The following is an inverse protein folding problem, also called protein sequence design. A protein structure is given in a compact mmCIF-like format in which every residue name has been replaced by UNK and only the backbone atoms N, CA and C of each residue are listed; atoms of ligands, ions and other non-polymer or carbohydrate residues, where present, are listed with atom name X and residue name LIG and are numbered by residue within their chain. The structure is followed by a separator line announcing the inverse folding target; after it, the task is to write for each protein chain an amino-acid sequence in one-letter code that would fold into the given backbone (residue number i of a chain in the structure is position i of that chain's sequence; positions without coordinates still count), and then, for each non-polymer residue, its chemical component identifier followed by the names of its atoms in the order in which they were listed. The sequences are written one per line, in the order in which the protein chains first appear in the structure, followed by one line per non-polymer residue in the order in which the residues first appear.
data_IF_254057468212
#
_entry.id   IF_254057468212
#
_cell.length_a   1.000
_cell.length_b   1.000
_cell.length_c   1.000
_cell.angle_alpha   90.00
_cell.angle_beta   90.00
_cell.angle_gamma   90.00
#
_symmetry.space_group_name_H-M   'P 1'
#
loop_
_entity.id
_entity.type
_entity.pdbx_description
1 polymer ?
#
# COMPACT_ATOMS: atom_id res chain seq x y z
N UNK A 1 -41.69 -15.81 2.46
CA UNK A 1 -42.87 -16.59 2.89
C UNK A 1 -42.33 -15.45 4.92
N UNK A 2 -42.85 -14.83 5.09
CA UNK A 2 -43.38 -14.65 6.13
C UNK A 2 -43.80 -15.65 7.04
N UNK A 3 -43.12 -16.23 7.84
CA UNK A 3 -44.05 -17.43 8.68
C UNK A 3 -43.32 -16.44 10.22
N UNK A 4 -44.55 -16.15 11.20
CA UNK A 4 -44.07 -15.33 12.42
C UNK A 4 -43.13 -14.01 12.64
N UNK A 5 -43.85 -13.19 12.75
CA UNK A 5 -42.94 -11.80 13.33
C UNK A 5 -41.76 -11.80 13.68
N UNK A 6 -40.69 -12.29 13.13
CA UNK A 6 -39.40 -12.75 13.76
C UNK A 6 -38.73 -12.28 12.06
N UNK A 7 -38.23 -11.34 12.28
CA UNK A 7 -37.64 -10.96 10.65
C UNK A 7 -36.36 -11.58 10.68
N UNK A 8 -36.02 -13.10 9.64
CA UNK A 8 -35.16 -13.66 9.91
C UNK A 8 -35.05 -13.88 8.23
N UNK A 9 -33.72 -13.65 7.97
CA UNK A 9 -33.39 -14.17 6.42
C UNK A 9 -33.25 -15.81 6.09
N UNK A 10 -34.03 -15.26 4.66
CA UNK A 10 -33.91 -17.37 4.39
C UNK A 10 -32.90 -17.61 3.40
N UNK A 11 -32.63 -19.32 3.41
CA UNK A 11 -30.89 -19.72 2.96
C UNK A 11 -31.17 -18.80 1.42
N UNK A 12 -31.90 -18.08 0.95
CA UNK A 12 -31.92 -18.15 -0.08
C UNK A 12 -31.09 -16.65 -0.33
N UNK A 13 -31.37 -15.65 0.57
CA UNK A 13 -31.05 -14.72 1.46
C UNK A 13 -29.85 -14.44 1.59
N UNK A 14 -29.43 -15.75 2.46
CA UNK A 14 -27.95 -15.73 3.40
C UNK A 14 -27.33 -15.82 2.16
N UNK A 15 -27.69 -17.11 1.06
CA UNK A 15 -26.70 -17.44 -0.06
C UNK A 15 -26.33 -16.04 -1.00
N UNK A 16 -27.68 -15.07 -1.32
CA UNK A 16 -27.20 -13.93 -2.11
C UNK A 16 -26.48 -13.03 -0.94
N UNK A 17 -26.75 -12.84 0.12
CA UNK A 17 -25.85 -11.89 0.77
C UNK A 17 -24.38 -12.07 0.59
N UNK A 18 -23.88 -13.67 0.54
CA UNK A 18 -22.52 -13.90 0.55
C UNK A 18 -21.94 -13.73 -0.43
N UNK A 19 -23.27 -13.76 -2.31
CA UNK A 19 -22.42 -13.44 -3.30
C UNK A 19 -21.85 -11.95 -3.48
N UNK A 20 -23.01 -11.21 -2.91
CA UNK A 20 -22.53 -9.96 -3.37
C UNK A 20 -21.67 -9.62 -2.43
N UNK A 21 -21.50 -9.52 -0.89
CA UNK A 21 -20.47 -9.77 -0.81
C UNK A 21 -18.98 -10.16 -1.20
N UNK A 22 -18.79 -11.33 -2.00
CA UNK A 22 -17.48 -11.84 -2.92
C UNK A 22 -17.53 -10.77 -4.22
N UNK A 23 -18.42 -10.17 -4.18
CA UNK A 23 -18.52 -9.40 -5.78
C UNK A 23 -18.29 -8.06 -5.25
N UNK A 24 -18.48 -7.71 -4.20
CA UNK A 24 -17.88 -6.12 -3.63
C UNK A 24 -16.13 -6.20 -3.23
N UNK A 25 -15.97 -7.29 -2.52
CA UNK A 25 -14.64 -7.86 -2.09
C UNK A 25 -13.86 -7.36 -3.42
N UNK A 26 -14.29 -8.39 -4.52
CA UNK A 26 -13.39 -8.15 -6.02
C UNK A 26 -13.71 -6.79 -6.44
N UNK A 27 -14.28 -5.91 -6.38
CA UNK A 27 -14.46 -4.91 -7.01
C UNK A 27 -13.26 -3.92 -6.41
N UNK A 28 -13.59 -3.92 -5.21
CA UNK A 28 -12.99 -3.37 -4.19
C UNK A 28 -10.97 -3.55 -4.06
N UNK A 29 -11.13 -4.45 -4.29
CA UNK A 29 -9.72 -5.22 -4.50
C UNK A 29 -8.75 -4.70 -5.60
N UNK A 30 -9.98 -3.74 -6.95
CA UNK A 30 -9.65 -3.53 -7.91
C UNK A 30 -8.84 -2.07 -7.77
N UNK A 31 -9.15 -1.60 -7.06
CA UNK A 31 -8.56 -0.10 -6.72
C UNK A 31 -7.26 -0.10 -6.56
N UNK A 32 -6.52 0.82 -7.65
CA UNK A 32 -4.87 0.73 -8.00
C UNK A 32 -4.26 1.60 -7.05
N UNK A 33 -4.86 2.37 -6.31
CA UNK A 33 -3.94 3.44 -5.24
C UNK A 33 -3.78 3.08 -4.00
N UNK A 34 -4.12 1.26 -3.71
CA UNK A 34 -3.46 0.57 -2.27
C UNK A 34 -1.83 0.94 -2.03
N UNK A 35 -1.77 1.54 -1.24
CA UNK A 35 -0.54 1.71 -0.71
C UNK A 35 0.47 0.41 -0.18
N UNK A 36 0.84 -0.39 -1.75
CA UNK A 36 1.82 -1.50 -1.04
C UNK A 36 2.53 -1.08 -0.90
N UNK A 37 2.72 -1.99 0.77
CA UNK A 37 3.48 -1.46 1.98
C UNK A 37 3.81 -2.67 2.94
N UNK A 38 4.34 -2.63 3.66
CA UNK A 38 4.17 -3.55 4.47
C UNK A 38 2.89 -3.32 5.90
N UNK A 39 2.70 -2.03 6.04
CA UNK A 39 2.17 -1.22 7.04
C UNK A 39 0.86 -1.73 6.59
N UNK A 40 0.57 -1.44 5.33
CA UNK A 40 -0.38 -1.56 4.32
C UNK A 40 -1.12 -2.93 4.11
N UNK A 41 -0.32 -3.65 4.21
CA UNK A 41 -1.11 -5.23 3.73
C UNK A 41 -1.37 -5.38 5.04
N UNK A 42 -0.35 -5.58 6.05
CA UNK A 42 -0.95 -5.48 7.61
C UNK A 42 -2.53 -4.81 8.28
N UNK A 43 -2.59 -3.46 7.77
CA UNK A 43 -4.08 -3.06 7.95
C UNK A 43 -4.93 -4.24 7.12
N UNK A 44 -4.97 -4.21 5.91
CA UNK A 44 -5.82 -5.00 5.01
C UNK A 44 -6.36 -6.25 5.69
N UNK A 45 -5.07 -7.16 6.37
CA UNK A 45 -5.14 -8.36 6.46
C UNK A 45 -6.11 -8.41 8.38
N UNK A 46 -5.55 -7.06 8.78
CA UNK A 46 -6.44 -6.72 10.47
C UNK A 46 -7.86 -6.28 9.97
N UNK A 47 -7.98 -5.85 9.21
CA UNK A 47 -9.38 -5.03 8.90
C UNK A 47 -10.38 -6.60 8.42
N UNK A 48 -9.80 -7.24 7.34
CA UNK A 48 -10.17 -8.65 6.81
C UNK A 48 -10.78 -9.78 7.83
N UNK A 49 -9.77 -9.81 8.31
CA UNK A 49 -9.74 -11.17 9.56
C UNK A 49 -11.02 -10.55 10.31
N UNK A 50 -11.10 -9.01 11.21
CA UNK A 50 -12.49 -8.87 11.94
C UNK A 50 -13.47 -8.91 11.04
N UNK A 51 -13.75 -8.69 9.78
CA UNK A 51 -14.47 -8.59 8.91
C UNK A 51 -15.14 -10.02 8.67
N UNK A 52 -14.35 -11.37 8.50
CA UNK A 52 -14.37 -12.41 8.33
C UNK A 52 -15.10 -13.14 9.27
N UNK A 53 -14.28 -12.82 11.01
CA UNK A 53 -14.91 -13.01 11.88
C UNK A 53 -16.33 -12.63 12.69
N UNK A 54 -16.67 -11.79 11.91
CA UNK A 54 -17.63 -10.98 12.47
C UNK A 54 -19.16 -11.65 11.40
N UNK A 55 -18.82 -11.72 10.04
CA UNK A 55 -19.53 -12.49 8.80
C UNK A 55 -19.70 -13.64 9.15
N UNK A 56 -18.87 -14.56 9.80
CA UNK A 56 -19.38 -15.97 10.43
C UNK A 56 -19.78 -16.18 11.02
N UNK A 57 -19.79 -15.32 12.43
CA UNK A 57 -20.65 -14.93 13.56
C UNK A 57 -21.75 -14.80 13.33
N UNK A 58 -22.37 -14.06 11.93
CA UNK A 58 -23.64 -13.40 11.92
C UNK A 58 -24.13 -14.73 10.75
N UNK A 59 -23.53 -15.10 10.31
CA UNK A 59 -24.01 -16.13 9.63
C UNK A 59 -24.59 -17.60 10.52
N UNK A 60 -24.05 -17.77 11.32
CA UNK A 60 -24.23 -18.88 12.12
C UNK A 60 -25.33 -18.36 13.35
N UNK A 61 -25.23 -17.00 13.25
CA UNK A 61 -26.23 -16.58 14.30
C UNK A 61 -27.76 -16.57 13.74
N UNK A 62 -27.61 -16.41 12.15
CA UNK A 62 -29.03 -16.59 11.26
C UNK A 62 -29.18 -17.55 10.76
N UNK A 63 -28.40 -18.73 11.39
CA UNK A 63 -28.74 -19.91 10.67
C UNK A 63 -29.03 -20.52 11.79
N UNK A 64 -28.75 -20.31 13.47
CA UNK A 64 -29.37 -20.63 14.27
C UNK A 64 -30.95 -20.42 14.77
N UNK A 65 -31.25 -19.03 14.17
CA UNK A 65 -32.76 -18.57 13.95
C UNK A 65 -33.77 -19.57 13.47
N UNK A 66 -32.87 -20.08 12.14
CA UNK A 66 -33.84 -20.87 11.62
C UNK A 66 -34.43 -22.22 12.18
N UNK A 67 -33.56 -22.79 13.11
CA UNK A 67 -33.66 -24.13 13.63
C UNK A 67 -35.34 -23.95 14.66
N UNK A 68 -35.85 -22.90 14.74
CA UNK A 68 -37.20 -22.61 15.03
C UNK A 68 -38.04 -23.15 14.17
N UNK A 69 -37.75 -22.77 12.92
CA UNK A 69 -38.70 -23.63 11.72
C UNK A 69 -38.64 -24.18 10.87
N UNK A 70 -36.85 -24.96 10.90
CA UNK A 70 -36.57 -26.05 9.81
C UNK A 70 -36.45 -27.08 10.44
N UNK A 71 -36.28 -28.18 9.79
CA UNK A 71 -35.97 -29.65 10.54
C UNK A 71 -34.33 -29.38 10.76
N UNK A 72 -34.02 -29.97 11.57
CA UNK A 72 -32.84 -30.55 12.35
C UNK A 72 -31.75 -30.47 10.83
N UNK A 73 -32.11 -31.49 10.08
CA UNK A 73 -31.79 -31.86 8.61
C UNK A 73 -31.45 -31.53 7.92
N UNK A 74 -32.18 -30.30 7.59
CA UNK A 74 -32.43 -29.32 6.54
C UNK A 74 -31.60 -28.33 6.91
N UNK A 75 -31.42 -27.88 8.18
CA UNK A 75 -30.25 -26.56 8.42
C UNK A 75 -29.40 -27.29 8.33
N UNK A 76 -28.80 -28.70 8.57
CA UNK A 76 -27.22 -29.06 8.88
C UNK A 76 -26.80 -29.49 7.45
N UNK A 77 -28.02 -29.83 5.90
CA UNK A 77 -27.38 -29.77 4.33
C UNK A 77 -27.27 -28.19 3.98
N UNK A 78 -28.00 -27.12 4.76
CA UNK A 78 -27.77 -25.93 4.15
C UNK A 78 -26.68 -25.17 4.64
N UNK A 79 -26.76 -25.39 6.01
CA UNK A 79 -25.47 -25.15 6.86
C UNK A 79 -24.07 -25.16 6.10
N UNK A 80 -24.11 -26.35 5.83
CA UNK A 80 -22.63 -26.85 5.03
C UNK A 80 -22.78 -26.34 4.01
N UNK A 81 -23.55 -26.10 2.28
CA UNK A 81 -23.44 -25.47 1.70
C UNK A 81 -23.35 -24.25 1.74
N UNK A 82 -23.68 -23.16 2.73
CA UNK A 82 -23.54 -21.80 2.90
C UNK A 82 -22.54 -21.22 3.85
N UNK A 83 -21.71 -22.85 4.61
CA UNK A 83 -20.78 -22.09 4.97
C UNK A 83 -19.67 -22.40 4.02
N UNK A 84 -19.59 -23.36 3.11
CA UNK A 84 -18.75 -23.91 1.47
C UNK A 84 -18.66 -22.65 0.73
N UNK A 85 -19.89 -22.29 0.64
CA UNK A 85 -20.01 -21.35 0.05
C UNK A 85 -19.11 -19.87 0.32
N UNK A 86 -19.07 -19.27 1.98
CA UNK A 86 -18.18 -18.95 2.63
C UNK A 86 -17.08 -18.90 2.68
N UNK A 87 -16.79 -20.24 2.32
CA UNK A 87 -15.13 -20.17 2.56
C UNK A 87 -14.38 -20.32 0.97
N UNK A 88 -15.04 -20.20 -0.35
CA UNK A 88 -15.09 -19.68 -1.51
C UNK A 88 -14.71 -18.60 -1.25
N UNK A 89 -15.92 -17.77 -0.78
CA UNK A 89 -15.43 -16.43 -0.87
C UNK A 89 -13.59 -15.89 -0.16
N UNK A 90 -13.42 -16.51 1.16
CA UNK A 90 -12.47 -16.30 2.06
C UNK A 90 -11.22 -16.57 1.43
N UNK A 91 -11.58 -17.79 0.50
CA UNK A 91 -10.18 -18.20 -0.32
C UNK A 91 -9.73 -17.17 -1.37
N UNK A 92 -10.92 -16.79 -2.22
CA UNK A 92 -10.73 -15.70 -2.83
C UNK A 92 -9.99 -14.18 -2.32
N UNK A 93 -10.52 -13.95 -1.36
CA UNK A 93 -9.76 -12.80 -0.46
C UNK A 93 -8.14 -13.03 0.04
N UNK A 94 -8.04 -14.26 0.15
CA UNK A 94 -6.69 -14.61 0.99
C UNK A 94 -5.99 -14.89 -0.64
N UNK A 95 -6.56 -15.36 -1.66
CA UNK A 95 -5.71 -15.38 -2.76
C UNK A 95 -5.15 -14.07 -3.50
N UNK A 96 -6.27 -12.20 -3.15
CA UNK A 96 -5.54 -11.61 -3.46
C UNK A 96 -4.70 -10.87 -2.84
N UNK A 97 -4.88 -11.18 -1.22
CA UNK A 97 -3.49 -10.75 -0.68
C UNK A 97 -2.08 -11.29 -0.70
N UNK A 98 -2.41 -12.67 -1.12
CA UNK A 98 -0.70 -13.31 -1.59
C UNK A 98 -0.40 -12.08 -2.84
N UNK A 99 -1.10 -12.38 -3.67
CA UNK A 99 -0.73 -11.37 -4.93
C UNK A 99 -0.07 -10.27 -4.72
N UNK A 100 -0.88 -9.49 -3.61
CA UNK A 100 -0.50 -8.36 -3.11
C UNK A 100 1.39 -8.06 -2.49
N UNK A 101 1.28 -9.32 -1.68
CA UNK A 101 2.39 -9.86 -1.04
C UNK A 101 3.58 -10.06 -2.10
N UNK A 102 3.29 -10.72 -3.18
CA UNK A 102 4.14 -10.90 -3.73
C UNK A 102 4.64 -9.43 -4.94
N UNK A 103 3.52 -9.10 -5.15
CA UNK A 103 3.99 -7.75 -5.59
C UNK A 103 4.91 -7.02 -5.27
N UNK A 104 4.62 -6.54 -3.98
CA UNK A 104 5.24 -5.70 -2.72
C UNK A 104 6.50 -6.36 -2.58
N UNK A 105 6.77 -7.76 -2.52
CA UNK A 105 8.12 -8.24 -2.34
C UNK A 105 8.82 -8.26 -4.01
N UNK A 106 8.37 -8.63 -4.35
CA UNK A 106 9.37 -8.45 -5.88
C UNK A 106 9.61 -7.07 -6.15
N UNK A 107 8.87 -5.87 -5.95
CA UNK A 107 8.98 -4.72 -6.29
C UNK A 107 10.21 -4.40 -5.21
N UNK A 108 9.94 -4.55 -4.17
CA UNK A 108 11.22 -4.53 -3.09
C UNK A 108 12.83 -4.98 -3.39
N UNK A 109 12.42 -6.70 -3.92
CA UNK A 109 13.58 -7.51 -4.55
C UNK A 109 14.26 -6.47 -5.69
N UNK A 110 13.65 -6.05 -6.39
CA UNK A 110 14.59 -5.57 -7.61
C UNK A 110 15.18 -4.00 -6.94
N UNK A 111 14.64 -3.30 -6.46
CA UNK A 111 15.33 -1.98 -5.86
C UNK A 111 16.05 -2.80 -4.95
N UNK A 112 16.37 -4.01 -4.04
CA UNK A 112 17.86 -4.36 -3.41
C UNK A 112 18.69 -4.78 -4.75
N UNK A 113 18.28 -5.64 -5.66
CA UNK A 113 19.00 -5.67 -6.76
C UNK A 113 19.85 -4.57 -7.39
N UNK A 114 19.05 -3.42 -7.84
CA UNK A 114 19.49 -2.36 -8.02
C UNK A 114 20.32 -1.74 -7.39
N UNK A 115 20.32 -1.43 -6.11
CA UNK A 115 21.45 -1.14 -4.95
C UNK A 115 23.20 -1.85 -5.29
N UNK A 116 22.81 -3.14 -5.50
CA UNK A 116 23.79 -4.17 -5.61
C UNK A 116 24.59 -4.08 -6.87
N UNK A 117 23.74 -3.63 -7.99
CA UNK A 117 24.07 -3.42 -9.13
C UNK A 117 24.79 -2.20 -9.79
N UNK A 118 24.26 -1.31 -8.49
CA UNK A 118 25.12 0.13 -8.65
C UNK A 118 26.51 0.30 -8.76
N UNK A 119 27.58 0.59 -9.71
CA UNK A 119 28.83 0.64 -9.54
C UNK A 119 29.20 1.98 -8.68
N UNK A 120 30.02 1.86 -7.37
CA UNK A 120 30.74 3.27 -7.40
C UNK A 120 31.24 4.24 -8.49
N UNK A 121 30.78 5.07 -7.69
CA UNK A 121 31.36 6.66 -8.56
C UNK A 121 32.87 6.86 -8.84
N UNK A 122 33.16 7.43 -9.89
CA UNK A 122 34.97 8.00 -10.01
C UNK A 122 35.08 8.32 -8.86
N UNK A 123 34.65 9.29 -8.36
CA UNK A 123 35.11 10.02 -6.72
C UNK A 123 35.59 8.76 -5.66
N UNK A 124 34.39 8.09 -5.52
CA UNK A 124 34.12 7.18 -4.56
C UNK A 124 35.09 5.71 -4.78
N UNK A 125 35.52 5.20 -6.65
CA UNK A 125 36.53 4.92 -6.27
C UNK A 125 37.93 5.63 -6.40
N UNK A 126 38.28 6.42 -6.52
CA UNK A 126 39.84 7.44 -6.58
C UNK A 126 40.15 7.22 -5.03
N UNK A 127 38.57 7.63 -3.74
CA UNK A 127 38.81 7.46 -2.32
C UNK A 127 39.16 6.35 -2.23
N UNK A 128 38.54 5.61 -2.27
CA UNK A 128 38.61 3.79 -2.31
C UNK A 128 40.21 3.75 -2.52
N UNK A 129 40.67 3.94 -3.38
CA UNK A 129 41.90 3.36 -3.99
C UNK A 129 42.66 3.74 -3.28
N UNK A 130 42.90 4.92 -3.26
CA UNK A 130 43.37 5.91 -1.87
C UNK A 130 44.01 5.09 -1.01
N UNK A 131 42.60 4.85 -0.19
CA UNK A 131 42.83 4.20 1.11
C UNK A 131 43.33 2.44 0.93
N UNK A 132 43.02 1.90 0.05
CA UNK A 132 44.01 0.39 -0.47
C UNK A 132 45.31 0.44 -0.61
N UNK A 133 46.00 1.33 -0.75
CA UNK A 133 47.13 1.92 -0.65
C UNK A 133 47.84 2.13 0.86
N UNK A 134 47.07 2.31 1.88
CA UNK A 134 47.26 2.64 3.23
C UNK A 134 47.46 1.48 3.82
N UNK A 135 48.61 1.11 5.03
CA UNK A 135 48.42 0.48 6.20
C UNK A 135 47.84 0.70 7.59
N UNK A 136 47.51 1.73 7.42
CA UNK A 136 47.82 2.50 8.74
C UNK A 136 46.06 3.37 8.95
N UNK A 137 44.65 2.91 8.38
CA UNK A 137 43.87 3.32 8.87
C UNK A 137 43.33 2.81 9.88
N UNK A 138 42.94 3.67 10.78
CA UNK A 138 42.56 3.36 11.87
C UNK A 138 40.89 3.51 12.07
N UNK A 139 39.92 3.06 12.63
CA UNK A 139 38.67 3.28 13.11
C UNK A 139 37.61 3.89 13.48
N UNK A 140 38.61 5.58 13.76
CA UNK A 140 37.75 6.68 13.61
C UNK A 140 37.84 7.04 12.33
N UNK A 141 38.75 6.91 11.75
CA UNK A 141 39.35 7.46 10.16
C UNK A 141 37.81 6.47 9.07
N UNK A 142 37.37 5.54 9.17
CA UNK A 142 37.31 4.39 8.50
C UNK A 142 35.08 5.16 8.87
N UNK A 143 35.24 5.50 10.19
CA UNK A 143 33.94 5.95 10.49
C UNK A 143 33.12 6.92 9.49
N UNK A 144 34.32 8.11 10.14
CA UNK A 144 34.43 9.05 9.41
C UNK A 144 34.38 9.43 7.62
N UNK A 145 34.59 8.33 7.14
CA UNK A 145 34.65 8.21 5.46
C UNK A 145 33.55 7.75 5.49
N UNK A 146 32.83 6.90 5.87
CA UNK A 146 31.70 5.82 5.69
C UNK A 146 30.77 6.60 5.08
N UNK A 147 29.88 7.46 5.50
CA UNK A 147 28.78 8.50 4.76
C UNK A 147 29.37 8.55 4.03
N UNK A 148 30.46 8.72 3.11
CA UNK A 148 30.12 9.24 1.60
C UNK A 148 29.72 8.31 0.43
N UNK A 149 29.77 7.02 1.36
CA UNK A 149 29.34 5.56 0.58
C UNK A 149 27.61 5.05 0.66
N UNK A 150 27.26 5.99 1.65
CA UNK A 150 26.11 5.66 2.25
C UNK A 150 25.05 5.24 1.22
N UNK A 151 25.22 5.84 -0.22
CA UNK A 151 23.94 5.75 -1.83
C UNK A 151 24.74 4.85 -2.45
N UNK A 152 25.72 3.76 -1.83
CA UNK A 152 26.40 3.12 -2.69
C UNK A 152 27.09 2.00 -2.31
N UNK A 153 26.04 0.69 -2.01
CA UNK A 153 26.67 -0.67 -1.29
C UNK A 153 27.90 -1.18 -1.59
N UNK A 154 28.04 -1.14 -2.71
CA UNK A 154 29.39 -1.45 -3.56
C UNK A 154 30.59 -0.77 -3.11
N UNK A 155 30.82 0.24 -3.27
CA UNK A 155 31.91 1.12 -2.15
C UNK A 155 31.64 1.02 -0.83
N UNK A 156 30.51 0.84 -0.13
CA UNK A 156 30.73 0.50 1.32
C UNK A 156 31.51 -1.11 2.32
N UNK A 157 31.08 -2.26 0.67
CA UNK A 157 31.65 -3.17 0.71
C UNK A 157 32.92 -3.42 0.46
N UNK A 158 33.58 -2.48 -0.76
CA UNK A 158 34.96 -2.61 -0.58
C UNK A 158 35.54 -1.56 0.21
N UNK A 159 34.97 -0.78 1.50
CA UNK A 159 35.27 0.33 2.51
C UNK A 159 35.67 -0.93 3.92
N UNK A 160 34.38 -1.79 3.76
CA UNK A 160 34.66 -2.93 4.76
C UNK A 160 35.50 -3.63 4.45
N UNK A 161 35.72 -4.52 3.51
CA UNK A 161 37.17 -5.22 3.14
C UNK A 161 39.22 -4.38 2.86
N UNK A 162 38.87 -3.38 3.50
CA UNK A 162 39.69 -2.22 3.76
C UNK A 162 40.24 -2.08 5.32
N UNK A 163 38.80 -1.87 5.89
CA UNK A 163 39.23 -2.36 7.55
C UNK A 163 39.58 -3.72 7.76
N UNK A 164 38.64 -4.47 7.49
CA UNK A 164 39.14 -6.09 7.63
C UNK A 164 40.50 -6.36 7.21
N UNK A 165 41.00 -5.85 6.72
CA UNK A 165 43.08 -5.48 6.12
C UNK A 165 43.19 -4.97 7.29
N UNK A 166 43.00 -4.16 7.97
CA UNK A 166 43.67 -3.35 8.94
C UNK A 166 43.57 -3.31 9.95
N UNK A 167 42.27 -4.93 10.53
CA UNK A 167 41.80 -4.92 11.80
C UNK A 167 40.69 -4.59 12.09
N UNK A 168 40.07 -3.80 11.37
CA UNK A 168 38.55 -2.95 11.57
C UNK A 168 37.29 -3.66 11.02
N UNK A 169 36.65 -4.41 12.35
CA UNK A 169 35.77 -4.99 11.64
C UNK A 169 34.26 -3.54 11.14
N UNK A 170 34.10 -3.44 10.35
CA UNK A 170 32.97 -2.72 10.20
C UNK A 170 31.93 -2.79 10.29
N UNK A 171 30.67 -2.48 11.18
CA UNK A 171 29.41 -3.13 10.84
C UNK A 171 28.39 -1.90 10.42
N UNK A 172 27.98 -2.75 9.59
CA UNK A 172 26.98 -1.72 9.09
C UNK A 172 25.50 -1.70 9.56
N UNK A 173 24.49 -0.95 9.65
CA UNK A 173 22.93 -1.10 9.96
C UNK A 173 22.37 -1.75 9.03
N UNK A 174 21.22 -2.85 9.27
CA UNK A 174 20.23 -3.26 8.38
C UNK A 174 20.00 -2.59 7.03
N UNK A 175 19.82 -1.52 7.09
CA UNK A 175 18.84 -0.47 6.32
C UNK A 175 20.03 -0.14 4.97
N UNK A 176 21.79 -0.62 5.20
CA UNK A 176 22.39 -0.52 4.56
C UNK A 176 22.93 -1.58 4.47
N UNK A 177 23.03 -2.71 4.26
CA UNK A 177 23.25 -3.88 4.14
C UNK A 177 22.29 -4.72 3.02
N UNK A 178 22.83 -4.83 2.08
CA UNK A 178 21.48 -5.29 0.76
C UNK A 178 21.54 -6.79 1.21
N UNK A 179 22.83 -7.63 1.73
CA UNK A 179 22.22 -9.09 1.97
C UNK A 179 21.15 -9.11 3.09
N UNK A 180 21.68 -8.51 4.65
CA UNK A 180 20.03 -8.19 5.28
C UNK A 180 19.28 -8.20 5.15
N UNK A 181 18.99 -7.21 4.63
CA UNK A 181 17.36 -6.71 3.37
C UNK A 181 16.56 -7.70 2.73
N UNK A 182 18.03 -8.77 2.07
CA UNK A 182 17.33 -9.29 1.38
C UNK A 182 16.96 -10.41 2.20
N UNK A 183 17.56 -10.96 3.28
CA UNK A 183 16.91 -12.14 3.93
C UNK A 183 16.15 -11.90 4.89
N UNK A 184 15.52 -10.50 5.39
CA UNK A 184 15.00 -10.19 6.14
C UNK A 184 13.53 -9.51 5.51
N UNK A 185 14.01 -9.53 3.87
CA UNK A 185 12.45 -9.35 3.28
C UNK A 185 11.81 -11.09 3.42
N UNK A 186 12.49 -11.71 2.85
CA UNK A 186 12.58 -13.52 2.61
C UNK A 186 11.48 -13.67 3.68
N UNK A 187 12.22 -13.17 4.77
CA UNK A 187 11.12 -13.78 6.08
C UNK A 187 9.64 -12.79 6.62
N UNK A 188 10.00 -11.84 6.35
CA UNK A 188 9.01 -10.87 6.36
C UNK A 188 7.80 -11.36 5.47
N UNK A 189 8.23 -11.72 4.08
CA UNK A 189 7.16 -12.28 2.94
C UNK A 189 6.82 -13.70 3.28
N UNK A 190 7.67 -14.76 3.99
CA UNK A 190 7.23 -16.00 4.23
C UNK A 190 6.60 -15.86 5.76
N UNK A 191 6.68 -14.86 6.35
CA UNK A 191 5.82 -14.32 7.99
C UNK A 191 4.53 -13.83 7.32
N UNK A 192 4.10 -13.11 6.52
CA UNK A 192 2.60 -13.14 5.67
C UNK A 192 2.03 -13.84 5.30
N UNK A 193 2.68 -14.67 4.37
CA UNK A 193 2.18 -15.66 3.65
C UNK A 193 1.68 -17.11 4.41
N UNK A 194 2.45 -17.29 5.91
CA UNK A 194 2.35 -17.86 6.51
C UNK A 194 0.76 -17.19 7.71
N UNK A 195 0.93 -16.10 8.08
CA UNK A 195 -0.07 -15.27 8.00
C UNK A 195 -1.81 -15.32 7.73
N UNK A 196 -1.43 -15.52 6.23
CA UNK A 196 -2.31 -15.51 5.48
C UNK A 196 -3.26 -16.79 5.13
N UNK A 197 -2.64 -18.33 6.09
CA UNK A 197 -2.91 -19.02 6.10
C UNK A 197 -4.12 -19.36 7.70
N UNK A 198 -3.85 -18.37 8.57
CA UNK A 198 -4.57 -17.93 9.81
C UNK A 198 -5.84 -17.16 9.52
N UNK A 199 -5.75 -16.35 8.47
CA UNK A 199 -7.06 -15.60 7.95
C UNK A 199 -8.68 -16.53 8.04
N UNK A 200 -8.58 -17.75 7.44
CA UNK A 200 -9.98 -18.47 7.44
C UNK A 200 -10.04 -19.53 9.00
N UNK A 201 -9.05 -19.29 9.94
CA UNK A 201 -9.82 -19.69 11.08
C UNK A 201 -10.12 -18.59 12.24
N UNK A 202 -10.78 -19.31 12.83
CA UNK A 202 -11.47 -18.63 14.56
C UNK A 202 -10.17 -18.36 15.64
N UNK A 203 -10.43 -17.40 16.46
CA UNK A 203 -9.44 -16.63 17.53
C UNK A 203 -8.59 -17.84 17.93
N UNK A 204 -9.55 -18.63 18.93
CA UNK A 204 -9.19 -20.20 19.21
C UNK A 204 -8.39 -21.07 18.68
N UNK A 205 -8.18 -21.03 17.88
CA UNK A 205 -7.71 -22.25 16.52
C UNK A 205 -5.98 -21.04 15.80
N UNK A 206 -6.59 -20.03 15.69
CA UNK A 206 -5.17 -19.07 15.57
C UNK A 206 -3.93 -19.46 16.15
N UNK A 207 -2.52 -19.68 15.49
CA UNK A 207 -1.66 -19.76 16.17
C UNK A 207 -1.18 -18.77 17.01
N UNK A 208 -0.43 -18.75 18.31
CA UNK A 208 -0.28 -17.62 19.22
C UNK A 208 0.48 -16.90 18.49
N UNK A 209 1.35 -17.09 17.59
CA UNK A 209 2.36 -16.60 16.93
C UNK A 209 1.78 -15.30 16.42
N UNK A 210 0.87 -15.32 15.83
CA UNK A 210 -0.11 -14.45 14.78
C UNK A 210 -1.13 -13.67 15.78
N UNK A 211 -1.54 -13.82 16.79
CA UNK A 211 -2.25 -13.25 17.50
C UNK A 211 -1.78 -11.31 17.90
N UNK A 212 -0.75 -11.34 18.10
CA UNK A 212 -0.62 -9.89 18.14
C UNK A 212 -0.33 -8.96 16.83
N UNK A 213 -0.24 -10.05 15.63
CA UNK A 213 -0.27 -9.17 14.19
C UNK A 213 -1.73 -9.17 14.20
N UNK A 214 -3.10 -10.18 14.48
CA UNK A 214 -4.10 -10.05 14.16
C UNK A 214 -4.69 -8.62 15.30
N UNK A 215 -4.27 -8.64 16.41
CA UNK A 215 -4.59 -7.83 17.02
C UNK A 215 -5.13 -5.84 16.59
N UNK A 216 -6.41 -5.66 17.27
CA UNK A 216 -6.64 -4.27 16.51
C UNK A 216 -7.14 -3.66 18.04
N UNK A 217 -6.88 -2.74 18.14
CA UNK A 217 -6.95 -1.88 18.89
C UNK A 217 -7.85 -0.25 18.47
N UNK A 218 -8.75 -0.29 18.71
CA UNK A 218 -10.08 1.30 18.01
C UNK A 218 -9.40 2.19 18.59
N UNK A 219 -8.72 2.16 19.72
CA UNK A 219 -8.01 3.63 20.63
C UNK A 219 -6.73 3.61 19.76
N UNK A 220 -5.98 2.73 19.62
CA UNK A 220 -4.76 3.20 18.62
C UNK A 220 -4.41 2.75 16.91
N UNK A 221 -5.32 3.16 16.17
CA UNK A 221 -5.79 2.53 15.10
C UNK A 221 -3.92 2.53 14.13
N UNK A 222 -3.74 1.84 13.80
CA UNK A 222 -2.93 1.01 12.87
C UNK A 222 -1.78 0.57 13.54
N UNK A 223 -1.34 0.66 14.61
CA UNK A 223 -0.73 0.24 15.81
C UNK A 223 -0.24 -1.61 15.23
N UNK A 224 1.09 -1.89 15.01
CA UNK A 224 1.86 -3.37 14.92
C UNK A 224 1.72 -3.44 16.90
N UNK A 225 1.33 -4.47 16.90
CA UNK A 225 1.72 -5.20 18.52
C UNK A 225 2.78 -6.32 18.22
N UNK A 226 2.85 -6.74 16.90
CA UNK A 226 3.89 -7.77 16.51
C UNK A 226 4.81 -7.30 16.95
N UNK A 227 6.41 -7.29 17.64
CA UNK A 227 7.13 -6.76 17.38
C UNK A 227 8.22 -6.90 16.39
N UNK A 228 8.24 -8.28 15.84
CA UNK A 228 9.20 -8.82 15.06
C UNK A 228 8.67 -8.68 13.60
N UNK A 229 7.07 -8.47 13.65
CA UNK A 229 6.08 -7.70 12.20
C UNK A 229 6.72 -6.16 11.97
N UNK A 230 6.88 -5.74 13.58
CA UNK A 230 7.09 -3.48 13.29
C UNK A 230 8.54 -3.77 12.88
N UNK A 231 9.14 -4.54 13.25
CA UNK A 231 10.77 -4.36 12.46
C UNK A 231 10.83 -4.55 11.39
N UNK A 232 10.18 -5.91 10.57
CA UNK A 232 10.10 -5.15 9.24
C UNK A 232 9.52 -3.89 8.27
N UNK A 233 8.14 -3.48 8.93
CA UNK A 233 7.68 -2.16 8.68
C UNK A 233 8.91 -1.01 9.06
N UNK A 234 9.62 -1.01 9.68
CA UNK A 234 10.46 -0.02 10.11
C UNK A 234 11.71 -0.38 9.36
N UNK A 235 12.12 -1.51 8.72
CA UNK A 235 13.21 -1.59 7.48
C UNK A 235 12.66 -1.45 6.14
N UNK A 236 11.20 -1.60 5.75
CA UNK A 236 11.10 -1.75 4.37
C UNK A 236 10.19 -0.60 4.39
N UNK A 237 9.78 -0.31 5.07
CA UNK A 237 8.98 0.72 5.10
C UNK A 237 9.31 2.59 4.90
N UNK A 238 9.91 2.60 5.93
CA UNK A 238 11.07 3.66 6.04
C UNK A 238 12.32 3.61 5.44
N UNK A 239 13.37 2.76 5.03
CA UNK A 239 14.16 2.92 3.96
C UNK A 239 13.82 4.07 2.44
N UNK A 240 14.50 4.39 2.78
CA UNK A 240 14.59 5.69 1.31
C UNK A 240 14.61 5.09 0.62
N UNK A 241 16.36 4.42 0.09
CA UNK A 241 16.43 3.81 -0.65
C UNK A 241 15.39 2.41 -1.50
N UNK A 242 14.40 2.19 -0.67
CA UNK A 242 12.95 0.93 -0.66
C UNK A 242 12.18 2.11 -1.11
N UNK A 243 12.22 3.18 -1.05
CA UNK A 243 10.59 3.70 -1.46
C UNK A 243 10.29 4.41 -2.86
N UNK A 244 9.65 4.27 -3.31
CA UNK A 244 9.25 5.42 -4.91
C UNK A 244 9.26 6.44 -4.25
N UNK A 245 10.52 7.24 -4.81
CA UNK A 245 10.25 8.89 -5.11
C UNK A 245 9.60 9.07 -5.94
N UNK A 246 8.50 9.49 -5.88
CA UNK A 246 7.46 10.34 -6.38
C UNK A 246 7.77 11.91 -6.30
N UNK A 247 8.08 12.44 -7.19
CA UNK A 247 8.32 13.86 -7.65
C UNK A 247 6.74 14.69 -7.82
N UNK A 248 6.28 15.21 -6.56
CA UNK A 248 5.32 15.89 -7.31
C UNK A 248 5.61 16.89 -7.17
N UNK A 249 4.64 17.88 -8.55
CA UNK A 249 4.74 19.38 -8.74
C UNK A 249 3.46 20.06 -7.91
N UNK A 250 4.83 21.10 -6.49
CA UNK A 250 3.47 21.85 -6.04
C UNK A 250 2.99 22.91 -6.48
N UNK A 251 4.09 23.51 -7.37
CA UNK A 251 4.01 24.69 -7.77
C UNK A 251 4.13 25.01 -9.36
N UNK A 252 3.30 26.00 -10.20
CA UNK A 252 4.22 26.49 -11.12
C UNK A 252 5.23 26.77 -11.66
N UNK A 253 6.23 26.71 -12.40
CA UNK A 253 7.54 27.58 -12.72
C UNK A 253 6.87 29.07 -13.17
N UNK A 254 7.47 29.84 -13.88
CA UNK A 254 7.26 31.15 -14.49
C UNK A 254 6.82 30.65 -15.91
N UNK A 255 7.47 29.66 -16.10
CA UNK A 255 7.03 29.53 -17.60
C UNK A 255 5.57 29.11 -17.73
N UNK A 256 5.53 27.60 -16.90
CA UNK A 256 3.85 27.16 -16.79
C UNK A 256 3.46 27.96 -16.60
N UNK A 257 3.42 29.38 -15.75
CA UNK A 257 2.68 30.13 -15.12
C UNK A 257 2.18 31.31 -16.25
N UNK A 258 3.32 31.92 -16.87
CA UNK A 258 3.26 32.25 -18.19
C UNK A 258 2.34 31.57 -19.03
N UNK A 259 2.52 30.31 -19.54
CA UNK A 259 1.92 29.93 -20.52
C UNK A 259 0.41 29.81 -20.03
N UNK A 260 -0.32 29.46 -19.32
CA UNK A 260 -1.22 29.54 -18.23
C UNK A 260 -1.92 30.73 -18.37
N UNK A 261 -1.08 31.95 -17.92
CA UNK A 261 -1.82 33.31 -18.12
C UNK A 261 -2.07 33.59 -19.49
N UNK A 262 -1.65 32.70 -20.57
CA UNK A 262 -1.36 33.41 -22.02
C UNK A 262 -2.91 32.50 -22.43
N UNK A 263 -3.15 31.55 -22.07
CA UNK A 263 -4.44 30.46 -22.31
C UNK A 263 -5.83 31.26 -22.04
N UNK A 264 -5.57 32.00 -20.99
CA UNK A 264 -6.84 32.92 -20.09
C UNK A 264 -6.65 34.15 -20.18
N UNK A 265 -5.69 34.53 -21.10
CA UNK A 265 -5.65 36.41 -21.08
C UNK A 265 -6.48 37.28 -21.15
N UNK A 266 -7.35 36.49 -22.30
CA UNK A 266 -8.61 37.03 -23.03
C UNK A 266 -9.35 37.36 -22.06
N UNK A 267 -9.55 36.19 -20.92
CA UNK A 267 -10.49 36.45 -19.28
C UNK A 267 -10.08 37.01 -18.29
N UNK A 268 -8.60 37.50 -18.12
CA UNK A 268 -7.91 37.33 -17.10
C UNK A 268 -8.65 38.85 -15.98
N UNK A 269 -9.73 39.70 -16.78
CA UNK A 269 -10.15 40.95 -16.16
C UNK A 269 -11.59 40.55 -15.21
N UNK A 270 -11.99 39.44 -16.09
CA UNK A 270 -13.38 38.96 -15.33
C UNK A 270 -13.72 38.77 -14.24
N UNK A 271 -14.58 39.04 -13.03
CA UNK A 271 -14.74 39.27 -11.71
C UNK A 271 -15.24 37.61 -11.78
N UNK A 272 -15.10 36.38 -11.02
CA UNK A 272 -15.03 35.14 -10.73
C UNK A 272 -16.70 35.29 -9.72
N UNK A 273 -17.16 36.59 -8.87
CA UNK A 273 -18.12 36.85 -8.07
C UNK A 273 -19.16 37.07 -8.51
N UNK A 274 -19.41 37.35 -9.76
CA UNK A 274 -20.38 37.89 -11.07
C UNK A 274 -20.96 36.51 -11.96
N UNK A 275 -22.07 35.96 -11.65
CA UNK A 275 -22.12 34.95 -12.30
C UNK A 275 -21.97 34.65 -14.14
N UNK A 276 -21.84 35.20 -15.07
CA UNK A 276 -22.09 36.00 -15.99
C UNK A 276 -20.58 35.79 -16.07
N UNK A 277 -19.63 36.15 -15.41
CA UNK A 277 -18.16 36.43 -15.60
C UNK A 277 -17.74 34.81 -15.31
N UNK A 278 -18.78 34.26 -13.88
CA UNK A 278 -17.91 32.62 -13.75
C UNK A 278 -18.74 32.01 -14.95
N UNK A 279 -19.44 31.86 -15.75
CA UNK A 279 -19.68 31.04 -16.28
C UNK A 279 -18.76 30.81 -17.46
N UNK A 280 -18.96 32.07 -17.96
CA UNK A 280 -17.43 32.33 -19.33
C UNK A 280 -15.94 32.00 -18.80
N UNK A 281 -15.41 31.86 -17.29
CA UNK A 281 -14.40 31.50 -17.02
C UNK A 281 -14.57 29.93 -17.05
N UNK A 282 -15.63 29.09 -16.74
CA UNK A 282 -15.83 27.81 -16.84
C UNK A 282 -15.57 27.10 -18.05
N UNK A 283 -16.78 27.89 -19.30
CA UNK A 283 -16.38 27.77 -20.62
C UNK A 283 -15.17 27.30 -20.94
N UNK A 284 -14.17 28.13 -21.19
CA UNK A 284 -12.84 28.91 -20.95
C UNK A 284 -12.14 27.69 -20.37
N UNK A 285 -12.25 27.30 -19.12
CA UNK A 285 -11.30 25.90 -18.36
C UNK A 285 -11.65 24.72 -19.95
N UNK A 286 -12.92 24.68 -19.81
CA UNK A 286 -13.06 23.54 -20.61
C UNK A 286 -12.93 23.20 -22.13
N UNK A 287 -12.66 25.03 -22.76
CA UNK A 287 -12.02 24.56 -24.22
C UNK A 287 -10.74 24.15 -24.06
N UNK A 288 -9.58 24.93 -22.88
CA UNK A 288 -8.44 24.34 -22.76
C UNK A 288 -8.04 23.42 -22.36
N UNK A 289 -8.85 22.55 -21.51
CA UNK A 289 -9.22 21.16 -21.32
C UNK A 289 -9.24 20.22 -22.34
N UNK A 290 -10.50 20.79 -23.21
CA UNK A 290 -10.55 20.07 -24.30
C UNK A 290 -9.50 19.85 -25.42
N UNK A 291 -8.75 21.17 -25.84
CA UNK A 291 -7.93 21.27 -26.62
C UNK A 291 -6.38 20.95 -26.10
N UNK A 292 -6.36 21.05 -24.88
CA UNK A 292 -4.95 20.77 -23.83
C UNK A 292 -5.32 19.88 -22.90
N UNK A 293 -5.30 18.37 -23.17
CA UNK A 293 -5.72 17.81 -22.18
C UNK A 293 -4.46 17.43 -20.90
N UNK A 294 -3.56 17.65 -21.93
CA UNK A 294 -2.13 17.33 -21.15
C UNK A 294 -1.93 18.43 -20.27
N UNK A 295 -2.36 19.87 -19.99
CA UNK A 295 -1.77 20.90 -19.08
C UNK A 295 -2.92 20.18 -18.01
N UNK A 296 -3.69 19.92 -17.69
CA UNK A 296 -4.90 19.40 -17.07
C UNK A 296 -4.01 19.59 -15.18
N UNK A 297 -3.14 18.93 -15.15
CA UNK A 297 -2.20 18.99 -14.06
C UNK A 297 -2.24 19.98 -13.44
N UNK A 298 -1.19 20.96 -14.56
CA UNK A 298 -0.32 22.06 -14.46
C UNK A 298 -1.77 23.23 -14.09
N UNK A 299 -3.20 22.94 -14.83
CA UNK A 299 -4.21 23.78 -14.10
C UNK A 299 -5.12 23.75 -12.85
N UNK A 300 -4.18 22.55 -12.42
CA UNK A 300 -4.90 22.41 -11.25
C UNK A 300 -3.50 22.97 -10.00
N UNK A 301 -2.88 22.87 -10.18
CA UNK A 301 -1.60 24.03 -9.54
C UNK A 301 -1.91 25.57 -9.79
N UNK A 302 -2.81 25.82 -10.06
CA UNK A 302 -3.30 27.27 -11.13
C UNK A 302 -4.26 28.29 -10.20
N UNK A 303 -4.75 29.42 -10.36
CA UNK A 303 -5.39 30.17 -9.77
C UNK A 303 -6.96 29.69 -10.08
N UNK A 304 -7.00 28.94 -11.47
CA UNK A 304 -8.18 28.05 -11.94
C UNK A 304 -8.58 26.48 -11.73
N UNK A 305 -7.68 26.39 -10.59
CA UNK A 305 -7.83 25.02 -10.24
C UNK A 305 -9.52 24.39 -9.52
N UNK A 306 -10.16 25.49 -9.15
CA UNK A 306 -11.73 25.38 -8.45
C UNK A 306 -12.47 24.90 -10.05
N UNK A 307 -12.39 25.73 -10.85
CA UNK A 307 -13.28 25.78 -12.21
C UNK A 307 -12.77 24.28 -12.64
N UNK A 308 -11.36 23.83 -12.76
CA UNK A 308 -11.23 22.17 -13.32
C UNK A 308 -11.36 21.35 -12.75
N UNK A 309 -12.01 21.34 -11.50
CA UNK A 309 -12.95 20.38 -10.37
C UNK A 309 -14.36 20.30 -10.73
N UNK A 310 -14.88 21.77 -10.72
CA UNK A 310 -16.19 22.00 -11.63
C UNK A 310 -16.91 21.64 -12.64
N UNK A 311 -15.57 21.78 -14.11
CA UNK A 311 -15.80 20.76 -15.13
C UNK A 311 -15.46 19.33 -14.97
N UNK A 312 -14.81 18.83 -14.37
CA UNK A 312 -14.62 17.00 -14.10
C UNK A 312 -15.84 16.98 -13.71
N UNK A 313 -16.45 17.63 -12.56
CA UNK A 313 -17.93 17.22 -12.08
C UNK A 313 -19.14 17.45 -12.81
N UNK A 314 -18.98 18.44 -13.78
CA UNK A 314 -20.35 18.37 -14.60
C UNK A 314 -20.26 17.21 -15.83
N UNK A 315 -18.63 17.10 -16.48
CA UNK A 315 -18.66 15.88 -17.14
C UNK A 315 -19.55 14.30 -16.55
N UNK A 316 -18.91 13.89 -15.20
CA UNK A 316 -19.18 12.86 -14.87
C UNK A 316 -20.79 12.86 -14.83
N UNK A 317 -21.83 13.97 -14.42
CA UNK A 317 -23.08 13.96 -14.04
C UNK A 317 -23.97 13.73 -15.75
N UNK A 318 -23.16 13.79 -16.93
CA UNK A 318 -23.73 13.61 -18.00
C UNK A 318 -24.17 12.33 -18.60
N UNK A 319 -25.57 11.73 -18.89
CA UNK A 319 -25.28 10.49 -19.38
C UNK A 319 -24.62 10.32 -20.63
N UNK A 320 -24.05 9.14 -20.61
CA UNK A 320 -23.21 8.76 -22.27
C UNK A 320 -24.58 8.57 -22.99
#
# INVERSE_FOLDING_TARGET
MNVNGKNYKSFEQLSMDIRTLKESWKNASADKDRKRTFAGIQQEMQNLYFFLTNERANLDAELDKLKDVWSNKVISERREKLIGEFNEMVKGAVKAIRQDIETLTSTKMDKIGDMLATAPSEEQLRLLSALQMRKDIDYTEIIHILPVFFENYQAMKVLSAIGERNGVALELPSQLDCRTMFDMLNEATDYLLRACDELPKEWKDLSITYHAFFTVNPKEKGKQYDPRYQQYIDLFDYTPQLQDCKAEKQYLSQGEKAKIDWYFRDIATLNPSDAGDHAIILHRVEEVLTAHPEEKDLLKLSQYADYVAEVETIKKDEPA
#
